data_IF_681637090297
#
_entry.id   IF_681637090297
#
_cell.length_a   1.000
_cell.length_b   1.000
_cell.length_c   1.000
_cell.angle_alpha   90.00
_cell.angle_beta   90.00
_cell.angle_gamma   90.00
#
_symmetry.space_group_name_H-M   'P 1'
#
loop_
_entity.id
_entity.type
_entity.pdbx_description
1 polymer ?
#
# COMPACT_ATOMS: atom_id res chain seq x y z
N UNK A 1 45.64 23.90 -20.33
CA UNK A 1 44.69 22.87 -20.33
C UNK A 1 44.28 22.93 -21.89
N UNK A 2 43.78 22.31 -22.79
CA UNK A 2 42.97 22.46 -23.87
C UNK A 2 41.25 21.91 -23.09
N UNK A 3 40.80 22.70 -23.06
CA UNK A 3 39.48 22.08 -22.46
C UNK A 3 38.64 21.72 -24.08
N UNK A 4 38.70 20.43 -24.65
CA UNK A 4 38.01 19.97 -25.76
C UNK A 4 36.37 19.93 -25.79
N UNK A 5 35.46 20.15 -24.90
CA UNK A 5 34.61 20.21 -24.66
C UNK A 5 34.03 20.81 -23.01
N UNK A 6 33.10 21.74 -23.26
CA UNK A 6 32.21 22.45 -22.19
C UNK A 6 30.87 21.70 -21.64
N UNK A 7 30.54 21.30 -21.36
CA UNK A 7 28.93 20.09 -20.62
C UNK A 7 28.62 21.17 -19.25
N UNK A 8 27.11 22.17 -19.98
CA UNK A 8 26.81 22.48 -19.45
C UNK A 8 25.09 22.14 -19.28
N UNK A 9 24.89 21.27 -18.16
CA UNK A 9 23.82 21.06 -18.18
C UNK A 9 22.74 21.55 -16.66
N UNK A 10 21.95 22.35 -16.92
CA UNK A 10 21.00 22.53 -16.09
C UNK A 10 20.46 20.87 -15.22
N UNK A 11 19.99 20.75 -14.43
CA UNK A 11 19.49 19.38 -13.67
C UNK A 11 20.52 17.99 -13.65
N UNK A 12 21.12 18.46 -12.00
CA UNK A 12 21.92 17.10 -11.44
C UNK A 12 21.23 15.74 -11.67
N UNK A 13 19.40 15.45 -12.20
CA UNK A 13 18.23 14.84 -11.59
C UNK A 13 18.17 13.39 -12.55
N UNK A 14 19.29 12.89 -13.06
CA UNK A 14 19.24 11.86 -13.50
C UNK A 14 20.69 10.87 -13.64
N UNK A 15 20.67 9.84 -13.99
CA UNK A 15 22.08 8.29 -14.00
C UNK A 15 23.08 9.02 -14.18
N UNK A 16 23.37 9.49 -15.56
CA UNK A 16 24.37 9.83 -16.43
C UNK A 16 24.92 10.70 -15.85
N UNK A 17 23.93 12.19 -15.18
CA UNK A 17 24.45 13.16 -14.52
C UNK A 17 25.54 13.01 -13.14
N UNK A 18 24.93 11.84 -12.29
CA UNK A 18 25.72 11.39 -10.94
C UNK A 18 26.96 10.47 -11.34
N UNK A 19 26.78 9.96 -12.56
CA UNK A 19 27.78 8.67 -13.18
C UNK A 19 29.01 10.11 -13.73
N UNK A 20 28.58 10.84 -14.37
CA UNK A 20 29.88 12.19 -14.52
C UNK A 20 30.67 13.00 -13.48
N UNK A 21 29.31 13.50 -12.58
CA UNK A 21 30.20 13.99 -11.52
C UNK A 21 30.79 13.13 -10.81
N UNK A 22 30.21 11.69 -10.24
CA UNK A 22 31.71 10.41 -9.82
C UNK A 22 33.12 10.82 -10.55
N UNK A 23 33.04 10.80 -11.98
CA UNK A 23 34.21 10.37 -12.40
C UNK A 23 35.06 11.88 -12.51
N UNK A 24 34.24 12.71 -12.82
CA UNK A 24 35.26 13.79 -13.34
C UNK A 24 35.09 15.28 -12.16
N UNK A 25 34.48 15.54 -11.28
CA UNK A 25 34.13 16.57 -10.69
C UNK A 25 35.41 16.56 -9.80
N UNK A 26 36.10 17.46 -9.02
CA UNK A 26 37.56 17.63 -8.32
C UNK A 26 38.41 16.75 -9.06
N UNK A 27 38.09 16.32 -10.09
CA UNK A 27 39.93 15.71 -11.22
C UNK A 27 40.58 16.41 -11.62
N UNK A 28 41.50 16.94 -11.36
CA UNK A 28 42.15 17.31 -12.10
C UNK A 28 42.89 17.11 -13.30
N UNK A 29 43.14 15.85 -13.75
CA UNK A 29 43.69 15.23 -15.25
C UNK A 29 42.12 14.95 -15.59
N UNK A 30 41.10 15.20 -14.98
CA UNK A 30 39.99 14.98 -16.18
C UNK A 30 40.28 15.97 -17.51
N UNK A 31 39.94 15.16 -18.62
CA UNK A 31 39.56 15.73 -20.02
C UNK A 31 38.00 16.53 -20.13
N UNK A 32 37.14 16.81 -18.99
CA UNK A 32 35.79 16.86 -18.55
C UNK A 32 35.96 17.92 -18.01
N UNK A 33 35.92 19.69 -18.10
CA UNK A 33 35.55 20.71 -16.71
C UNK A 33 34.14 20.28 -16.26
N UNK A 34 33.87 20.15 -15.10
CA UNK A 34 32.85 19.27 -14.26
C UNK A 34 32.45 21.00 -13.36
N UNK A 35 31.36 21.63 -14.23
CA UNK A 35 30.95 23.07 -13.03
C UNK A 35 29.83 22.52 -12.21
N UNK A 36 29.67 22.55 -10.52
CA UNK A 36 28.42 22.96 -10.22
C UNK A 36 28.27 23.84 -9.72
N UNK A 37 27.28 25.03 -9.35
CA UNK A 37 27.16 26.02 -8.84
C UNK A 37 25.72 26.21 -8.25
N UNK A 38 25.42 26.63 -7.23
CA UNK A 38 23.94 27.12 -7.02
C UNK A 38 23.36 28.56 -8.02
N UNK A 39 22.63 28.93 -8.01
CA UNK A 39 22.09 29.94 -9.46
C UNK A 39 22.13 31.23 -8.49
N UNK A 40 22.21 31.25 -7.12
CA UNK A 40 22.76 32.33 -6.72
C UNK A 40 23.96 32.47 -6.62
N UNK A 41 24.92 31.97 -7.05
CA UNK A 41 26.71 32.17 -6.70
C UNK A 41 27.01 32.61 -8.33
N UNK A 42 25.73 31.88 -9.23
CA UNK A 42 26.30 32.72 -10.85
C UNK A 42 25.55 33.77 -11.16
N UNK A 43 24.05 34.41 -10.48
CA UNK A 43 23.40 35.33 -10.85
C UNK A 43 23.17 35.70 -9.43
N UNK A 44 24.26 36.78 -8.62
CA UNK A 44 23.63 37.29 -7.43
C UNK A 44 22.63 38.45 -6.74
N UNK A 45 21.93 38.22 -7.99
CA UNK A 45 20.77 39.17 -8.19
C UNK A 45 19.73 38.91 -8.16
N UNK A 46 19.62 37.45 -7.45
CA UNK A 46 18.26 36.94 -7.90
C UNK A 46 17.94 36.94 -6.61
N UNK A 47 16.58 37.48 -6.64
CA UNK A 47 15.57 37.81 -4.84
C UNK A 47 15.33 36.68 -4.42
N UNK A 48 16.01 37.06 -3.06
CA UNK A 48 15.70 36.34 -2.00
C UNK A 48 14.60 35.66 -1.95
N UNK A 49 13.29 36.40 -1.72
CA UNK A 49 12.15 36.50 -1.75
C UNK A 49 11.46 35.36 -2.86
N UNK A 50 12.28 35.79 -3.92
CA UNK A 50 11.89 34.44 -5.24
C UNK A 50 12.13 33.04 -5.14
N UNK A 51 13.68 33.13 -4.54
CA UNK A 51 14.37 31.79 -3.64
C UNK A 51 13.71 31.07 -2.78
N UNK A 52 13.30 31.86 -1.93
CA UNK A 52 12.49 31.26 -0.38
C UNK A 52 11.10 30.69 -0.88
N UNK A 53 10.32 31.83 -1.97
CA UNK A 53 9.19 31.30 -2.43
C UNK A 53 8.82 29.85 -3.06
N UNK A 54 10.45 29.72 -3.63
CA UNK A 54 10.43 28.31 -4.80
C UNK A 54 10.37 26.87 -3.36
N UNK A 55 11.52 27.72 -2.63
CA UNK A 55 11.73 26.40 -1.43
C UNK A 55 10.74 25.78 -0.67
N UNK A 56 9.47 26.88 -0.58
CA UNK A 56 8.72 26.80 0.04
C UNK A 56 7.29 25.88 -0.63
N UNK A 57 7.77 26.04 -1.85
CA UNK A 57 6.79 25.60 -2.78
C UNK A 57 6.94 23.93 -3.07
N UNK A 58 8.40 24.16 -3.08
CA UNK A 58 8.88 22.38 -3.26
C UNK A 58 10.40 22.49 -3.12
N UNK A 59 10.82 21.79 -1.35
CA UNK A 59 12.20 21.77 -1.10
C UNK A 59 13.49 20.75 -1.97
N UNK A 60 12.97 20.29 -2.17
CA UNK A 60 13.42 18.82 -2.87
C UNK A 60 13.95 19.93 -4.39
N UNK A 61 13.02 20.29 -4.84
CA UNK A 61 13.08 20.86 -6.37
C UNK A 61 13.82 21.95 -6.68
N UNK A 62 13.84 22.76 -5.22
CA UNK A 62 14.89 23.92 -5.18
C UNK A 62 16.41 23.30 -4.65
N UNK A 63 16.19 22.54 -3.40
CA UNK A 63 18.04 22.03 -3.64
C UNK A 63 18.35 21.14 -4.76
N UNK A 64 17.68 21.04 -6.05
CA UNK A 64 18.03 20.20 -7.15
C UNK A 64 18.60 21.59 -7.97
N UNK A 65 17.69 22.19 -8.48
CA UNK A 65 17.43 23.15 -9.26
C UNK A 65 18.33 24.52 -8.60
N UNK A 66 18.17 25.13 -7.78
CA UNK A 66 18.90 26.44 -7.20
C UNK A 66 20.01 26.25 -6.65
N UNK A 67 20.25 25.21 -5.35
CA UNK A 67 20.96 25.23 -5.06
C UNK A 67 22.51 24.31 -5.19
N UNK A 68 21.93 23.51 -6.28
CA UNK A 68 22.75 22.53 -6.98
C UNK A 68 23.53 21.37 -6.24
N UNK A 69 22.14 20.78 -5.53
CA UNK A 69 22.76 19.37 -4.50
C UNK A 69 22.19 18.46 -5.28
N UNK A 70 22.57 16.88 -5.14
CA UNK A 70 22.41 16.00 -5.74
C UNK A 70 21.80 15.33 -4.65
N UNK A 71 20.10 15.43 -4.82
CA UNK A 71 18.67 14.47 -4.19
C UNK A 71 19.63 13.00 -4.34
N UNK A 72 20.39 12.82 -3.04
CA UNK A 72 20.85 11.47 -2.54
C UNK A 72 18.98 10.38 -2.45
N UNK A 73 18.08 10.82 -2.01
CA UNK A 73 17.06 10.73 -1.47
C UNK A 73 16.08 10.25 -2.68
N UNK A 74 15.98 10.56 -3.55
CA UNK A 74 14.47 10.22 -4.68
C UNK A 74 14.97 8.80 -5.49
N UNK A 75 14.27 7.84 -4.95
CA UNK A 75 14.37 6.02 -5.35
C UNK A 75 12.58 5.67 -6.01
N UNK A 76 13.20 5.56 -6.99
CA UNK A 76 11.51 4.21 -7.57
C UNK A 76 11.35 3.53 -6.47
N UNK A 77 9.89 3.83 -6.01
CA UNK A 77 9.05 3.06 -4.75
C UNK A 77 9.22 1.88 -5.24
N UNK A 78 8.42 0.73 -6.21
CA UNK A 78 8.28 -0.25 -6.65
C UNK A 78 9.64 -0.80 -7.61
N UNK A 79 10.50 -2.37 -7.31
CA UNK A 79 11.35 -2.74 -8.34
C UNK A 79 10.42 -3.75 -9.02
N UNK A 80 10.72 -3.09 -10.76
CA UNK A 80 9.74 -3.56 -11.93
C UNK A 80 9.51 -5.21 -11.98
N UNK A 81 10.73 -6.43 -11.31
CA UNK A 81 10.46 -7.26 -10.99
C UNK A 81 9.19 -7.69 -10.16
N UNK A 82 9.38 -7.38 -8.87
CA UNK A 82 8.62 -7.25 -8.21
C UNK A 82 7.08 -6.82 -8.44
N UNK A 83 6.93 -5.70 -8.94
CA UNK A 83 5.45 -5.51 -9.82
C UNK A 83 4.68 -6.68 -10.89
N UNK A 84 5.67 -6.78 -11.72
CA UNK A 84 5.61 -7.80 -12.41
C UNK A 84 5.15 -8.73 -12.19
N UNK A 85 5.57 -9.76 -11.40
CA UNK A 85 5.38 -10.56 -10.29
C UNK A 85 3.91 -10.60 -9.96
N UNK A 86 3.39 -9.38 -9.37
CA UNK A 86 1.76 -9.25 -9.03
C UNK A 86 1.00 -9.63 -10.16
N UNK A 87 1.43 -9.42 -11.55
CA UNK A 87 0.32 -8.81 -12.44
C UNK A 87 -0.15 -10.35 -12.82
N UNK A 88 -1.43 -10.39 -13.24
CA UNK A 88 -2.10 -11.72 -13.86
C UNK A 88 -2.26 -11.16 -15.41
N UNK A 89 -1.59 -11.12 -16.12
CA UNK A 89 -1.18 -11.05 -17.44
C UNK A 89 -2.52 -11.66 -18.64
N UNK A 90 -3.01 -10.35 -19.45
CA UNK A 90 -4.06 -10.89 -19.94
C UNK A 90 -5.25 -10.45 -19.12
N UNK A 91 -5.31 -10.04 -18.14
CA UNK A 91 -6.19 -10.21 -16.89
C UNK A 91 -6.72 -8.61 -16.94
N UNK A 92 -7.74 -8.20 -17.38
CA UNK A 92 -7.92 -6.67 -17.29
C UNK A 92 -9.44 -6.56 -16.51
N UNK A 93 -9.98 -7.55 -16.13
CA UNK A 93 -11.05 -6.86 -15.14
C UNK A 93 -11.75 -8.39 -14.45
N UNK A 94 -12.05 -8.71 -13.77
CA UNK A 94 -12.80 -10.35 -12.85
C UNK A 94 -14.13 -10.16 -12.39
N UNK A 95 -14.84 -11.49 -12.56
CA UNK A 95 -15.84 -11.15 -12.52
C UNK A 95 -16.27 -11.10 -11.35
N UNK A 96 -17.80 -10.19 -10.56
CA UNK A 96 -17.99 -10.85 -9.23
C UNK A 96 -17.98 -12.35 -8.63
N UNK A 97 -17.32 -12.15 -7.64
CA UNK A 97 -17.40 -13.51 -6.75
C UNK A 97 -18.47 -13.73 -5.45
N UNK A 98 -19.01 -14.32 -5.01
CA UNK A 98 -19.85 -14.49 -3.95
C UNK A 98 -19.45 -14.92 -2.75
N UNK A 99 -20.14 -13.91 -1.81
CA UNK A 99 -18.95 -14.79 -0.42
C UNK A 99 -17.73 -13.92 -0.43
N UNK A 100 -17.27 -12.91 -1.30
CA UNK A 100 -15.96 -12.15 -1.16
C UNK A 100 -16.05 -10.71 -0.38
N UNK A 101 -15.69 -10.13 0.71
CA UNK A 101 -15.77 -8.80 0.92
C UNK A 101 -14.69 -8.28 0.04
N UNK A 102 -15.86 -7.25 -0.98
CA UNK A 102 -14.95 -6.23 -1.51
C UNK A 102 -14.78 -4.58 -0.38
N UNK A 103 -14.20 -3.94 -1.21
CA UNK A 103 -13.33 -2.58 -0.97
C UNK A 103 -13.30 -1.56 -2.23
N UNK A 104 -13.37 -0.62 -2.21
CA UNK A 104 -13.77 0.24 -3.29
C UNK A 104 -13.25 1.77 -2.98
N UNK A 105 -12.16 2.01 -3.57
CA UNK A 105 -11.64 3.40 -3.70
C UNK A 105 -11.29 4.45 -5.07
N UNK A 106 -12.27 5.67 -4.78
CA UNK A 106 -12.02 6.22 -5.66
C UNK A 106 -11.10 7.53 -5.49
N UNK A 107 -10.77 7.67 -6.47
CA UNK A 107 -9.60 9.44 -7.20
C UNK A 107 -10.71 9.92 -7.73
N UNK A 108 -11.37 10.68 -7.19
CA UNK A 108 -12.08 12.20 -8.17
C UNK A 108 -11.36 13.23 -8.69
N UNK A 109 -12.11 13.51 -9.55
CA UNK A 109 -11.55 14.84 -10.29
C UNK A 109 -13.09 15.65 -10.45
N UNK A 110 -12.17 16.95 -10.97
CA UNK A 110 -13.45 17.95 -11.64
C UNK A 110 -13.75 17.52 -12.85
N UNK A 111 -12.72 17.18 -13.57
CA UNK A 111 -13.60 16.70 -15.43
C UNK A 111 -12.90 17.95 -16.62
N UNK A 112 -12.48 19.15 -16.02
CA UNK A 112 -11.71 20.44 -16.55
C UNK A 112 -10.63 20.35 -16.69
N UNK A 113 -9.80 19.59 -16.17
CA UNK A 113 -8.15 19.45 -15.72
C UNK A 113 -7.66 18.36 -17.32
N UNK A 114 -6.46 17.82 -16.19
CA UNK A 114 -5.51 16.72 -16.90
C UNK A 114 -6.14 15.38 -16.07
N UNK A 115 -6.46 15.59 -15.05
CA UNK A 115 -6.63 14.43 -13.99
C UNK A 115 -7.44 13.41 -14.19
N UNK A 116 -7.48 11.94 -14.26
CA UNK A 116 -8.68 11.59 -14.55
C UNK A 116 -9.66 10.87 -13.47
N UNK A 117 -11.06 10.85 -13.19
CA UNK A 117 -11.60 10.41 -12.37
C UNK A 117 -11.45 8.70 -12.36
N UNK A 118 -11.18 7.95 -10.95
CA UNK A 118 -10.75 6.75 -11.27
C UNK A 118 -11.53 6.01 -10.20
N UNK A 119 -11.32 5.01 -10.01
CA UNK A 119 -12.24 3.87 -9.43
C UNK A 119 -12.09 2.61 -9.31
N UNK A 120 -11.34 1.93 -8.61
CA UNK A 120 -11.04 0.48 -8.02
C UNK A 120 -11.57 -0.51 -6.94
N UNK A 121 -11.70 -1.28 -7.76
CA UNK A 121 -12.64 -2.65 -6.30
C UNK A 121 -11.69 -3.62 -6.35
N UNK A 122 -11.43 -4.24 -5.18
CA UNK A 122 -10.24 -5.27 -4.94
C UNK A 122 -11.06 -5.80 -3.71
N UNK A 123 -10.98 -7.06 -3.25
CA UNK A 123 -10.78 -8.31 -1.85
C UNK A 123 -10.00 -8.72 -1.64
N UNK A 124 -10.23 -9.22 -0.69
CA UNK A 124 -8.75 -9.61 0.06
C UNK A 124 -9.16 -11.62 -0.73
N UNK A 125 -8.29 -12.43 -1.11
CA UNK A 125 -8.64 -13.98 -1.42
C UNK A 125 -8.74 -14.73 -0.23
N UNK A 126 -8.75 -16.40 -0.01
CA UNK A 126 -8.69 -16.68 0.99
C UNK A 126 -7.46 -16.93 1.92
N UNK A 127 -6.59 -16.70 1.55
CA UNK A 127 -4.68 -16.48 2.19
C UNK A 127 -4.58 -14.99 2.20
N UNK A 128 -5.79 -13.97 1.82
CA UNK A 128 -5.08 -12.74 2.61
C UNK A 128 -4.21 -12.19 1.38
N UNK A 129 -4.28 -12.83 0.13
CA UNK A 129 -3.83 -11.92 -1.10
C UNK A 129 -5.21 -10.64 -1.47
N UNK A 130 -4.64 -9.56 -1.12
CA UNK A 130 -5.08 -8.28 -1.86
C UNK A 130 -5.28 -8.91 -3.92
N UNK A 131 -6.78 -8.92 -4.13
CA UNK A 131 -6.87 -9.04 -5.91
C UNK A 131 -7.49 -7.64 -6.25
N UNK A 132 -6.95 -7.01 -6.99
CA UNK A 132 -7.50 -6.33 -7.83
C UNK A 132 -8.38 -6.62 -9.15
N UNK A 133 -9.96 -6.41 -8.70
CA UNK A 133 -10.98 -7.04 -9.19
C UNK A 133 -10.92 -6.18 -10.55
N UNK A 134 -11.23 -5.22 -10.48
CA UNK A 134 -11.94 -4.26 -11.46
C UNK A 134 -11.15 -2.35 -11.03
N UNK A 135 -11.43 -1.93 -12.34
CA UNK A 135 -10.61 -0.50 -12.41
C UNK A 135 -11.75 0.37 -13.46
N UNK A 136 -11.82 1.18 -12.97
CA UNK A 136 -12.28 2.25 -14.42
C UNK A 136 -11.73 3.36 -14.22
N UNK A 137 -11.72 4.76 -15.00
CA UNK A 137 -10.45 5.67 -15.41
C UNK A 137 -11.78 6.34 -16.75
N UNK A 138 -11.69 7.86 -16.25
CA UNK A 138 -12.70 8.21 -16.86
C UNK A 138 -11.98 9.47 -17.18
N UNK A 139 -11.16 9.92 -18.30
CA UNK A 139 -10.55 11.29 -19.21
C UNK A 139 -11.06 11.84 -18.97
N UNK A 140 -10.60 13.10 -18.73
CA UNK A 140 -10.98 14.75 -19.26
C UNK A 140 -11.33 14.98 -20.93
N UNK A 141 -12.21 15.48 -21.43
CA UNK A 141 -13.47 16.52 -20.88
C UNK A 141 -14.72 15.01 -19.86
N UNK A 142 -15.42 15.41 -18.73
CA UNK A 142 -16.26 14.63 -18.34
C UNK A 142 -17.00 15.84 -17.53
N UNK A 143 -18.68 15.65 -16.94
CA UNK A 143 -19.18 16.32 -16.00
C UNK A 143 -18.70 15.44 -14.63
N UNK A 144 -18.70 15.61 -13.44
CA UNK A 144 -18.64 15.04 -12.55
C UNK A 144 -19.83 14.34 -12.10
N UNK A 145 -20.92 14.89 -12.19
CA UNK A 145 -21.84 13.76 -11.56
C UNK A 145 -22.03 12.40 -12.78
N UNK A 146 -21.60 12.89 -14.30
CA UNK A 146 -21.71 11.60 -15.48
C UNK A 146 -20.25 10.75 -14.70
N UNK A 147 -19.60 11.02 -14.70
CA UNK A 147 -18.30 10.19 -13.84
C UNK A 147 -18.72 9.32 -13.06
N UNK A 148 -19.20 9.98 -11.61
CA UNK A 148 -19.92 9.43 -10.50
C UNK A 148 -20.73 7.60 -10.79
N UNK A 149 -21.78 8.77 -11.92
CA UNK A 149 -22.43 7.36 -12.62
C UNK A 149 -22.19 6.39 -12.75
N UNK A 150 -21.13 6.52 -14.07
CA UNK A 150 -20.35 5.47 -13.93
C UNK A 150 -19.62 5.01 -13.26
N UNK A 151 -18.94 5.39 -12.25
CA UNK A 151 -18.46 4.62 -10.86
C UNK A 151 -19.72 3.90 -10.55
N UNK A 152 -20.76 4.26 -10.39
CA UNK A 152 -21.70 3.64 -9.06
C UNK A 152 -22.15 2.64 -10.01
N UNK A 153 -22.51 2.58 -11.01
CA UNK A 153 -22.65 1.26 -12.19
C UNK A 153 -21.67 0.20 -11.71
N UNK A 154 -20.59 0.60 -11.94
CA UNK A 154 -19.46 -0.16 -11.44
C UNK A 154 -19.65 -1.04 -9.68
N UNK A 155 -19.82 0.04 -9.30
CA UNK A 155 -19.24 -0.72 -7.60
C UNK A 155 -20.72 -1.40 -7.11
N UNK A 156 -21.92 -1.08 -8.27
CA UNK A 156 -23.44 -1.94 -7.82
C UNK A 156 -23.05 -3.66 -8.24
N UNK A 157 -22.29 -3.78 -9.50
CA UNK A 157 -22.03 -4.84 -10.09
C UNK A 157 -21.17 -6.00 -9.23
N UNK A 158 -20.28 -5.35 -8.52
CA UNK A 158 -19.58 -5.81 -7.21
C UNK A 158 -20.38 -5.82 -5.63
N UNK A 159 -21.59 -5.51 -6.29
CA UNK A 159 -22.69 -5.26 -4.47
C UNK A 159 -21.42 -4.54 -3.51
N UNK A 160 -21.20 -3.51 -4.05
CA UNK A 160 -20.26 -2.02 -3.09
C UNK A 160 -21.20 -1.14 -2.80
N UNK A 161 -21.48 -0.96 -1.72
CA UNK A 161 -22.49 -0.09 -1.20
C UNK A 161 -21.85 1.42 -0.70
N UNK A 162 -19.97 0.96 -0.40
CA UNK A 162 -19.63 2.53 0.13
C UNK A 162 -18.02 2.27 -0.67
N UNK A 163 -17.61 3.38 -1.16
CA UNK A 163 -16.42 3.78 -1.57
C UNK A 163 -15.36 4.78 -0.22
N UNK A 164 -14.43 4.41 -0.52
CA UNK A 164 -13.29 5.30 0.20
C UNK A 164 -12.87 6.45 -0.83
N UNK A 165 -12.19 7.52 -0.30
CA UNK A 165 -11.52 8.11 -1.52
C UNK A 165 -10.46 9.22 -0.90
N UNK A 166 -9.76 9.79 -1.37
CA UNK A 166 -9.34 11.81 -0.63
C UNK A 166 -9.98 12.05 0.06
N UNK A 167 -9.29 12.68 1.52
CA UNK A 167 -9.70 13.44 2.37
C UNK A 167 -10.27 14.63 1.73
N UNK A 168 -9.97 15.38 0.81
CA UNK A 168 -10.00 16.75 0.27
C UNK A 168 -11.19 16.52 -0.90
N UNK A 169 -11.76 15.30 -0.53
CA UNK A 169 -12.89 15.50 -1.95
C UNK A 169 -13.94 16.60 -1.90
N UNK A 170 -13.96 17.45 -2.52
CA UNK A 170 -15.00 18.75 -2.55
C UNK A 170 -16.48 18.40 -2.09
N UNK A 171 -16.79 18.84 -1.09
CA UNK A 171 -18.23 18.53 -0.95
C UNK A 171 -19.25 18.30 -1.78
N UNK A 172 -19.03 18.78 -2.97
CA UNK A 172 -20.42 17.93 -4.12
C UNK A 172 -19.71 16.75 -4.67
N UNK A 173 -18.65 16.07 -4.23
CA UNK A 173 -18.55 14.59 -4.49
C UNK A 173 -18.98 13.84 -3.75
N UNK A 174 -18.95 13.79 -2.50
CA UNK A 174 -19.88 13.03 -1.44
C UNK A 174 -21.66 13.62 -1.56
N UNK A 175 -21.99 13.98 -1.94
CA UNK A 175 -23.55 14.53 -2.33
C UNK A 175 -23.70 13.71 -3.39
N UNK A 176 -22.73 13.83 -4.43
CA UNK A 176 -23.32 12.84 -5.69
C UNK A 176 -22.97 11.26 -5.15
N UNK A 177 -22.51 10.88 -4.70
CA UNK A 177 -22.61 9.66 -4.78
C UNK A 177 -23.45 9.42 -3.28
N UNK A 178 -24.05 10.02 -2.74
CA UNK A 178 -25.14 10.07 -1.92
C UNK A 178 -26.28 9.74 -2.36
N UNK A 179 -26.58 10.74 -3.13
CA UNK A 179 -27.79 10.52 -4.65
C UNK A 179 -27.50 9.48 -5.25
N UNK A 180 -26.49 8.56 -5.71
CA UNK A 180 -26.70 7.55 -6.16
C UNK A 180 -26.90 5.99 -5.44
N UNK A 181 -26.72 6.32 -3.66
CA UNK A 181 -27.00 5.37 -2.53
C UNK A 181 -25.54 4.84 -1.81
N UNK A 182 -24.74 5.73 -2.27
CA UNK A 182 -23.33 5.29 -2.02
C UNK A 182 -22.28 6.11 -1.11
N UNK A 183 -22.06 5.44 -0.02
CA UNK A 183 -21.29 6.20 1.00
C UNK A 183 -20.31 6.13 0.52
N UNK A 184 -19.35 7.57 0.65
CA UNK A 184 -18.16 8.17 0.32
C UNK A 184 -17.54 8.34 1.63
N UNK A 185 -16.57 7.60 1.99
CA UNK A 185 -16.01 7.55 3.35
C UNK A 185 -14.32 8.01 3.25
N UNK A 186 -14.04 9.56 3.22
CA UNK A 186 -12.66 9.74 3.44
C UNK A 186 -11.73 9.12 3.85
N UNK A 187 -10.70 9.01 3.36
CA UNK A 187 -9.83 8.12 3.78
C UNK A 187 -8.77 8.42 5.17
N UNK A 188 -8.62 7.24 5.98
CA UNK A 188 -7.32 8.30 7.13
C UNK A 188 -6.24 8.12 6.75
N UNK A 189 -5.83 7.62 5.47
CA UNK A 189 -4.53 7.55 4.88
C UNK A 189 -4.20 8.35 3.98
N UNK A 190 -3.37 8.99 3.74
CA UNK A 190 -2.53 10.22 2.91
C UNK A 190 -2.28 8.94 1.49
N UNK A 191 -2.24 9.68 0.45
CA UNK A 191 -1.93 9.20 -0.92
C UNK A 191 -0.50 8.31 -0.38
N UNK A 192 0.32 9.64 0.03
CA UNK A 192 1.77 8.54 0.20
C UNK A 192 1.67 7.45 1.34
N UNK A 193 1.26 7.41 2.12
CA UNK A 193 0.78 6.47 3.09
C UNK A 193 0.14 5.28 2.66
N UNK A 194 -0.55 5.46 1.62
CA UNK A 194 -1.09 4.48 0.64
C UNK A 194 -0.48 3.63 0.38
N UNK A 195 0.50 4.12 -0.77
CA UNK A 195 1.70 3.33 -1.33
C UNK A 195 2.54 2.89 -0.33
N UNK A 196 2.82 3.59 0.69
CA UNK A 196 4.25 3.20 1.54
C UNK A 196 3.13 1.94 2.01
N UNK A 197 2.01 1.63 2.47
CA UNK A 197 1.43 0.27 3.12
C UNK A 197 1.10 -0.73 1.60
N UNK A 198 0.71 -0.48 0.35
CA UNK A 198 1.05 -1.07 -0.76
C UNK A 198 2.52 -1.98 -0.70
N UNK A 199 3.41 -0.80 -0.68
CA UNK A 199 4.97 -1.66 -1.04
C UNK A 199 5.26 -2.68 -0.10
N UNK A 200 5.36 -2.89 1.03
CA UNK A 200 5.53 -4.28 1.75
C UNK A 200 4.78 -5.46 1.18
N UNK A 201 3.41 -4.82 0.16
CA UNK A 201 2.35 -6.44 0.22
C UNK A 201 3.01 -6.98 -1.01
N UNK A 202 3.55 -6.02 -2.09
CA UNK A 202 3.68 -5.80 -3.57
C UNK A 202 4.97 -6.75 -3.52
N UNK A 203 6.22 -6.45 -2.71
CA UNK A 203 7.76 -7.46 -2.05
C UNK A 203 7.45 -8.70 -1.48
N UNK A 204 6.19 -9.32 -1.18
CA UNK A 204 5.94 -10.08 -0.27
C UNK A 204 5.11 -11.33 -1.45
N UNK A 205 4.44 -10.99 -2.70
CA UNK A 205 3.69 -11.09 -3.61
C UNK A 205 2.22 -11.42 -2.78
N UNK A 206 1.85 -10.79 -2.20
CA UNK A 206 0.50 -10.43 -1.43
C UNK A 206 -0.23 -9.57 -2.10
N UNK A 207 -0.74 -9.34 -3.41
CA UNK A 207 -1.15 -8.79 -4.19
C UNK A 207 -1.57 -9.21 -5.94
N UNK A 208 -2.34 -9.28 -6.09
CA UNK A 208 -2.84 -9.37 -7.99
C UNK A 208 -3.15 -8.17 -8.37
N UNK A 209 -2.62 -8.02 -8.89
CA UNK A 209 -2.61 -6.30 -10.01
C UNK A 209 -3.55 -7.40 -11.51
N UNK A 210 -4.11 -6.21 -12.27
CA UNK A 210 -5.06 -5.91 -13.09
C UNK A 210 -3.65 -5.82 -13.97
N UNK A 211 -4.02 -6.79 -15.77
CA UNK A 211 -2.69 -6.43 -16.78
C UNK A 211 -3.31 -4.93 -17.34
N UNK A 212 -2.96 -4.17 -16.84
CA UNK A 212 -3.86 -2.44 -17.01
C UNK A 212 -2.19 -1.51 -17.34
N UNK A 213 -2.10 -1.43 -18.95
CA UNK A 213 -0.91 -0.80 -18.89
C UNK A 213 -0.78 1.05 -18.74
N UNK A 214 -1.55 1.63 -18.26
CA UNK A 214 -1.72 3.02 -17.12
C UNK A 214 -1.75 2.46 -15.76
N UNK A 215 -2.12 1.31 -15.23
CA UNK A 215 -1.83 1.51 -13.95
C UNK A 215 -0.42 0.86 -13.81
N UNK A 216 0.23 -0.08 -14.78
CA UNK A 216 1.80 -0.06 -14.61
C UNK A 216 2.56 0.59 -14.98
N UNK A 217 1.95 1.43 -15.98
CA UNK A 217 2.94 2.81 -16.41
C UNK A 217 2.93 3.43 -14.95
N UNK A 218 2.28 3.99 -14.59
CA UNK A 218 1.84 4.87 -13.01
C UNK A 218 2.85 4.38 -11.78
N UNK A 219 2.47 2.90 -11.41
CA UNK A 219 2.88 2.45 -10.59
C UNK A 219 4.52 2.11 -10.76
N UNK A 220 5.20 1.83 -11.79
CA UNK A 220 6.25 2.06 -11.92
C UNK A 220 7.37 3.72 -12.34
N UNK A 221 6.59 4.68 -11.84
CA UNK A 221 6.60 5.73 -12.30
C UNK A 221 6.76 6.85 -10.88
N UNK A 222 6.02 5.62 -9.64
CA UNK A 222 6.09 6.67 -8.79
C UNK A 222 7.89 6.51 -7.77
N UNK A 223 8.00 7.42 -7.17
CA UNK A 223 9.39 7.80 -6.62
C UNK A 223 8.69 8.03 -5.29
N UNK A 224 9.49 7.75 -4.34
CA UNK A 224 9.78 7.88 -2.69
C UNK A 224 10.90 8.85 -2.84
N UNK A 225 10.31 10.33 -1.87
CA UNK A 225 11.44 11.02 -1.48
C UNK A 225 11.15 10.30 0.09
N UNK A 226 12.79 10.37 0.09
CA UNK A 226 13.22 10.11 1.97
C UNK A 226 13.62 11.39 2.69
N UNK A 227 12.15 11.69 4.01
CA UNK A 227 12.37 12.37 5.01
C UNK A 227 13.08 11.89 6.13
N UNK A 228 13.25 12.99 6.75
CA UNK A 228 13.55 12.51 8.39
C UNK A 228 12.62 12.55 8.96
N UNK A 229 11.18 12.52 8.99
CA UNK A 229 10.05 12.73 9.70
C UNK A 229 9.14 11.60 8.90
N UNK A 230 8.87 11.58 8.10
CA UNK A 230 7.98 11.09 7.05
C UNK A 230 8.10 10.79 5.39
N UNK A 231 8.68 9.92 4.93
CA UNK A 231 8.60 9.50 3.92
C UNK A 231 7.61 10.11 2.88
N UNK A 232 7.59 10.79 1.72
CA UNK A 232 6.94 11.51 0.39
C UNK A 232 6.98 9.83 -0.42
N UNK A 233 6.00 10.23 -0.97
CA UNK A 233 5.75 9.21 -2.49
C UNK A 233 5.17 10.26 -3.12
N UNK A 234 5.25 10.68 -4.74
CA UNK A 234 4.77 10.90 -5.68
C UNK A 234 5.05 10.71 -6.55
N UNK A 235 4.17 11.08 -7.69
CA UNK A 235 4.60 10.80 -9.43
C UNK A 235 5.79 11.55 -9.65
N UNK A 236 6.56 11.09 -10.72
CA UNK A 236 7.56 12.43 -11.66
C UNK A 236 6.55 13.60 -12.20
N UNK A 237 7.14 14.69 -12.33
CA UNK A 237 6.91 15.81 -12.70
C UNK A 237 6.16 15.99 -14.52
N UNK A 238 5.05 16.25 -14.21
CA UNK A 238 4.23 15.76 -15.51
C UNK A 238 3.80 14.88 -15.72
N UNK A 239 3.59 13.55 -14.58
CA UNK A 239 3.02 12.37 -14.65
C UNK A 239 2.02 12.74 -14.19
N UNK A 240 0.92 10.75 -13.76
CA UNK A 240 -0.31 11.87 -13.44
C UNK A 240 0.01 9.98 -12.42
N UNK A 241 -0.74 10.08 -11.26
CA UNK A 241 -0.78 8.64 -10.55
C UNK A 241 -2.68 8.72 -9.90
N UNK A 242 -3.60 9.09 -10.92
CA UNK A 242 -4.66 8.71 -10.64
C UNK A 242 -5.22 7.40 -10.72
N UNK A 243 -4.95 6.47 -11.34
CA UNK A 243 -5.17 5.36 -11.33
C UNK A 243 -4.19 4.50 -10.70
N UNK A 244 -3.07 4.60 -10.29
CA UNK A 244 -2.16 4.10 -9.52
C UNK A 244 -2.97 4.28 -8.03
N UNK A 245 -3.41 5.52 -7.24
CA UNK A 245 -4.18 5.99 -6.18
C UNK A 245 -5.46 5.01 -6.18
N UNK A 246 -5.90 4.69 -6.62
CA UNK A 246 -7.42 4.44 -6.57
C UNK A 246 -6.96 2.76 -6.59
N UNK A 247 -6.21 2.09 -7.47
CA UNK A 247 -5.73 0.73 -7.10
C UNK A 247 -5.20 0.55 -5.91
N UNK A 248 -4.18 1.26 -5.53
CA UNK A 248 -3.31 1.59 -4.39
C UNK A 248 -4.20 0.95 -3.06
N UNK A 249 -5.00 2.09 -3.05
CA UNK A 249 -6.33 2.41 -2.24
C UNK A 249 -6.83 1.16 -1.91
N UNK A 250 -7.76 0.64 -2.91
CA UNK A 250 -8.50 -0.46 -2.92
C UNK A 250 -7.73 -1.47 -1.98
N UNK A 251 -6.48 -1.92 -2.69
CA UNK A 251 -5.63 -2.94 -2.44
C UNK A 251 -5.08 -2.96 -0.69
N UNK A 252 -4.98 -1.86 -0.48
CA UNK A 252 -4.62 -1.90 0.80
C UNK A 252 -5.70 -1.92 2.09
N UNK A 253 -7.10 -1.77 1.04
CA UNK A 253 -8.00 -1.42 2.28
C UNK A 253 -8.73 -3.13 2.49
N UNK A 254 -8.30 -4.26 1.37
CA UNK A 254 -8.93 -5.24 0.99
C UNK A 254 -7.70 -6.16 2.07
N UNK A 255 -6.59 -5.84 1.93
CA UNK A 255 -5.85 -6.46 2.90
C UNK A 255 -5.55 -5.69 4.22
N UNK A 256 -6.11 -4.83 4.43
CA UNK A 256 -5.98 -4.45 5.45
C UNK A 256 -6.19 -5.66 6.29
N UNK A 257 -5.41 -6.17 7.51
CA UNK A 257 -5.22 -7.22 8.34
C UNK A 257 -6.04 -7.41 8.90
N UNK A 258 -7.19 -8.64 8.78
CA UNK A 258 -7.80 -9.03 9.77
C UNK A 258 -7.12 -9.44 10.89
N UNK A 259 -6.72 -8.70 11.84
CA UNK A 259 -6.73 -8.80 13.44
C UNK A 259 -7.12 -10.19 13.55
N UNK A 260 -6.72 -11.07 13.33
CA UNK A 260 -6.87 -12.20 13.97
C UNK A 260 -6.62 -11.68 15.41
N UNK A 261 -7.48 -11.41 16.04
CA UNK A 261 -7.21 -11.34 17.17
C UNK A 261 -6.31 -12.15 17.81
N UNK A 262 -5.09 -12.14 17.86
CA UNK A 262 -4.20 -13.22 18.42
C UNK A 262 -4.50 -13.07 19.85
N UNK A 263 -5.28 -14.29 20.07
CA UNK A 263 -5.19 -14.53 21.83
C UNK A 263 -4.06 -14.75 22.50
N UNK A 264 -3.39 -14.19 23.20
CA UNK A 264 -2.01 -14.08 23.60
C UNK A 264 -2.97 -14.00 25.12
N UNK A 265 -3.23 -15.61 25.59
CA UNK A 265 -3.64 -15.80 26.74
C UNK A 265 -2.63 -15.81 27.19
N UNK A 266 -1.85 -15.36 28.17
CA UNK A 266 -0.81 -14.83 29.43
C UNK A 266 -1.48 -15.49 30.65
N UNK A 267 -1.12 -17.07 30.14
CA UNK A 267 -1.28 -17.77 31.60
C UNK A 267 0.07 -17.72 32.36
N UNK A 268 -0.58 -16.37 33.33
CA UNK A 268 0.09 -15.96 34.72
C UNK A 268 -0.60 -17.12 35.13
N UNK A 269 -0.14 -17.54 36.14
CA UNK A 269 -0.67 -18.74 36.91
C UNK A 269 -2.37 -18.10 37.97
N UNK A 270 -2.54 -17.12 38.14
CA UNK A 270 -4.08 -16.89 38.02
C UNK A 270 -5.57 -17.29 37.36
N UNK A 271 -4.94 -17.07 36.41
CA UNK A 271 -6.92 -18.14 36.07
C UNK A 271 -7.52 -16.54 35.21
N UNK A 272 -7.18 -15.50 34.59
CA UNK A 272 -7.46 -14.32 34.53
C UNK A 272 -6.98 -13.82 33.20
N UNK A 273 -8.45 -13.93 32.17
CA UNK A 273 -8.49 -13.42 30.78
C UNK A 273 -8.29 -12.19 30.72
N UNK A 274 -7.52 -11.59 30.13
CA UNK A 274 -7.54 -9.89 30.01
C UNK A 274 -7.24 -9.90 28.28
N UNK A 275 -8.40 -9.68 27.83
CA UNK A 275 -8.97 -8.69 26.34
C UNK A 275 -8.35 -7.61 26.10
N UNK A 276 -7.03 -7.69 25.21
CA UNK A 276 -6.43 -6.30 25.15
C UNK A 276 -7.06 -6.36 23.61
N UNK A 277 -7.30 -5.04 23.27
CA UNK A 277 -7.63 -4.34 22.03
C UNK A 277 -7.12 -3.76 21.82
N UNK A 278 -6.34 -2.85 20.90
CA UNK A 278 -5.62 -1.72 20.50
C UNK A 278 -5.22 -0.92 21.70
N UNK A 279 -4.54 -1.62 23.06
CA UNK A 279 -3.51 -0.61 23.74
C UNK A 279 -4.69 0.35 24.76
N UNK A 280 -5.82 -0.29 25.02
CA UNK A 280 -6.75 0.35 25.96
C UNK A 280 -7.70 -1.17 26.62
N UNK A 281 -7.15 -1.20 28.25
CA UNK A 281 -7.59 -1.42 29.06
C UNK A 281 -9.26 -1.92 29.06
N UNK A 282 -9.82 -2.80 28.54
CA UNK A 282 -11.27 -2.82 29.08
C UNK A 282 -11.77 -3.52 30.72
N UNK A 283 -12.24 -3.38 31.24
CA UNK A 283 -13.04 -3.80 32.70
C UNK A 283 -13.46 -5.16 32.23
N UNK A 284 -13.10 -5.75 33.49
CA UNK A 284 -13.38 -7.17 34.03
C UNK A 284 -14.80 -7.90 32.81
N UNK A 285 -14.80 -9.01 32.21
CA UNK A 285 -16.00 -10.16 31.67
C UNK A 285 -15.77 -11.05 31.82
N UNK A 286 -16.03 -11.69 32.63
CA UNK A 286 -15.96 -12.88 33.55
C UNK A 286 -16.99 -14.15 33.47
N UNK A 287 -18.18 -13.43 32.82
CA UNK A 287 -19.42 -14.60 32.78
C UNK A 287 -19.51 -15.33 32.02
N UNK A 288 -19.18 -15.11 30.69
CA UNK A 288 -19.17 -16.27 29.44
C UNK A 288 -17.92 -16.84 28.83
N UNK A 289 -17.30 -17.76 29.62
CA UNK A 289 -16.60 -18.74 28.99
C UNK A 289 -17.26 -20.37 29.41
N UNK A 290 -17.22 -20.72 27.99
CA UNK A 290 -17.59 -22.28 27.95
C UNK A 290 -17.05 -23.48 28.86
N UNK A 291 -17.46 -24.37 29.05
CA UNK A 291 -16.82 -25.28 30.11
C UNK A 291 -15.88 -25.94 29.92
N UNK A 292 -15.46 -26.03 28.48
CA UNK A 292 -14.58 -26.72 27.57
C UNK A 292 -13.10 -27.03 27.44
N UNK A 293 -12.49 -25.39 28.68
CA UNK A 293 -10.82 -24.78 28.70
C UNK A 293 -10.98 -25.79 30.26
N UNK A 294 -10.86 -26.81 30.74
CA UNK A 294 -10.18 -26.97 31.82
C UNK A 294 -8.81 -28.38 31.38
N UNK A 295 -7.34 -26.72 31.74
CA UNK A 295 -6.55 -27.57 31.71
C UNK A 295 -6.18 -29.03 32.32
N UNK A 296 -5.17 -30.17 31.84
CA UNK A 296 -5.15 -31.36 32.35
C UNK A 296 -3.66 -31.14 33.34
N UNK A 297 -4.58 -30.94 34.45
CA UNK A 297 -3.44 -30.95 35.53
C UNK A 297 -2.34 -31.53 35.47
N UNK A 298 -1.62 -32.42 34.99
CA UNK A 298 -0.59 -33.79 34.47
C UNK A 298 0.43 -32.81 33.93
N UNK A 299 0.40 -31.54 33.24
CA UNK A 299 1.61 -30.60 32.31
C UNK A 299 2.05 -29.43 33.31
N UNK A 300 1.39 -29.33 34.51
CA UNK A 300 2.24 -28.15 35.63
C UNK A 300 3.23 -28.92 35.81
N UNK A 301 3.57 -30.16 35.80
CA UNK A 301 5.39 -30.22 36.66
C UNK A 301 6.27 -30.47 35.62
N UNK A 302 5.60 -30.43 34.14
CA UNK A 302 6.29 -30.71 32.45
C UNK A 302 6.58 -28.87 32.88
N UNK A 303 6.24 -27.96 32.73
CA UNK A 303 6.20 -26.51 32.31
C UNK A 303 6.89 -26.24 33.39
N UNK A 304 7.07 -26.24 34.70
CA UNK A 304 7.94 -26.08 35.54
C UNK A 304 9.08 -26.53 35.43
N UNK A 305 9.74 -27.36 34.60
CA UNK A 305 10.78 -28.21 34.65
C UNK A 305 11.90 -27.96 33.28
N UNK A 306 11.15 -27.94 32.38
CA UNK A 306 11.64 -27.81 31.03
C UNK A 306 11.21 -26.12 30.15
N UNK A 307 10.96 -25.54 31.25
CA UNK A 307 10.48 -23.99 30.64
C UNK A 307 8.63 -24.19 29.75
N UNK A 308 8.13 -23.14 29.54
CA UNK A 308 6.51 -22.84 29.36
C UNK A 308 7.02 -23.06 27.86
N UNK A 309 8.04 -22.38 27.00
CA UNK A 309 7.74 -22.74 25.20
C UNK A 309 7.78 -24.15 25.00
N UNK A 310 8.91 -24.72 25.66
CA UNK A 310 9.11 -26.04 25.31
C UNK A 310 8.13 -27.47 25.80
N UNK A 311 7.12 -27.02 27.00
CA UNK A 311 5.92 -27.52 27.09
C UNK A 311 4.57 -27.01 25.99
N UNK A 312 5.00 -25.46 26.03
CA UNK A 312 3.85 -25.14 24.49
C UNK A 312 4.06 -25.55 23.10
N UNK A 313 5.08 -25.73 22.87
CA UNK A 313 5.68 -26.76 21.53
C UNK A 313 5.49 -28.02 21.67
N UNK A 314 5.56 -28.29 22.62
CA UNK A 314 5.47 -30.15 22.73
C UNK A 314 4.08 -30.65 23.10
N UNK A 315 3.14 -29.57 23.70
CA UNK A 315 1.51 -29.82 23.29
C UNK A 315 0.86 -29.70 21.96
N UNK A 316 1.72 -28.53 21.14
CA UNK A 316 1.15 -28.62 20.22
C UNK A 316 1.66 -29.29 19.05
N UNK A 317 2.49 -30.34 19.02
CA UNK A 317 2.85 -31.06 18.30
C UNK A 317 2.00 -32.23 19.20
N UNK A 318 1.74 -32.26 20.18
CA UNK A 318 1.01 -33.76 20.44
C UNK A 318 -0.32 -33.33 19.84
N UNK A 319 -1.02 -32.64 20.02
CA UNK A 319 -2.26 -31.86 19.07
C UNK A 319 -2.04 -32.14 18.18
N UNK A 320 -0.87 -31.70 17.16
CA UNK A 320 -1.07 -31.91 15.80
C UNK A 320 -0.64 -33.58 15.37
N UNK A 321 -0.77 -34.67 15.96
CA UNK A 321 -0.40 -36.08 16.42
C UNK A 321 -2.20 -36.43 16.13
N UNK A 322 -2.64 -36.03 17.25
CA UNK A 322 -4.63 -35.99 17.59
C UNK A 322 -5.22 -35.95 16.61
N UNK A 323 -4.59 -34.71 15.84
CA UNK A 323 -5.78 -34.20 14.61
C UNK A 323 -5.49 -34.92 13.34
N UNK A 324 -4.68 -35.68 13.21
CA UNK A 324 -3.99 -36.85 12.00
C UNK A 324 -4.71 -38.10 12.68
N UNK A 325 -5.20 -38.54 13.65
CA UNK A 325 -6.05 -39.36 13.99
C UNK A 325 -7.36 -38.70 13.86
N UNK A 326 -7.87 -37.75 14.36
CA UNK A 326 -9.33 -37.60 13.71
C UNK A 326 -9.56 -37.16 12.39
N UNK A 327 -8.61 -37.31 11.61
CA UNK A 327 -8.76 -36.76 10.02
C UNK A 327 -8.96 -38.17 9.32
N UNK A 328 -8.10 -39.13 10.04
CA UNK A 328 -8.42 -40.78 9.52
C UNK A 328 -9.31 -41.52 10.23
N UNK A 329 -10.28 -41.10 11.42
CA UNK A 329 -11.48 -41.30 11.36
C UNK A 329 -13.02 -40.70 10.99
N UNK A 330 -12.78 -39.89 10.55
CA UNK A 330 -13.39 -38.66 9.47
C UNK A 330 -13.36 -39.15 8.15
N UNK A 331 -12.38 -39.70 7.68
CA UNK A 331 -12.16 -40.51 6.36
C UNK A 331 -12.88 -41.80 6.44
N UNK A 332 -12.45 -42.27 7.31
CA UNK A 332 -13.46 -43.98 7.51
C UNK A 332 -14.89 -43.92 8.06
N UNK A 333 -15.37 -43.19 8.58
CA UNK A 333 -16.78 -42.31 8.90
C UNK A 333 -17.29 -41.84 7.64
N UNK A 334 -17.12 -41.19 7.00
CA UNK A 334 -17.16 -40.72 5.40
C UNK A 334 -17.47 -42.18 4.44
N UNK A 335 -16.76 -43.61 4.32
CA UNK A 335 -16.88 -44.72 4.04
C UNK A 335 -18.10 -45.62 4.51
N UNK A 336 -18.07 -44.94 5.55
CA UNK A 336 -19.90 -46.18 6.29
C UNK A 336 -21.54 -45.54 5.75
N UNK A 337 -20.91 -43.90 5.36
CA UNK A 337 -22.13 -42.95 5.12
C UNK A 337 -22.49 -43.19 3.26
N UNK A 338 -21.63 -44.02 2.37
CA UNK A 338 -22.07 -44.28 1.14
C UNK A 338 -22.46 -45.22 0.68
N UNK A 339 -22.84 -46.38 1.68
CA UNK A 339 -23.84 -47.52 1.07
C UNK A 339 -25.24 -47.93 1.56
N UNK A 340 -26.14 -46.54 1.91
CA UNK A 340 -27.20 -46.77 2.35
C UNK A 340 -27.90 -45.87 1.72
N UNK A 341 -28.29 -45.67 0.05
CA UNK A 341 -29.36 -45.38 -0.30
C UNK A 341 -29.67 -46.33 -1.70
#
# INVERSE_FOLDING_TARGET
MRVNSIFIRNCLVGRQGNELHKQHFGNADSDLLFWQSASTALHPLLSEKFLQHLRDVDSDSALAEIDAEFLQNVQTLFEAAALDACVDSGVIARPYVPGMAYRAFADAASGTGKDAFTAAIAHADKHDVAVLDALVTIRPPFSPESAIRQVCTLLREYHVTEVSGDRYAPGFVTEAFQRQRITYKPSERDRSTIYLDLLPRVNAGQVRLLDNPDLLRELRGLERHRASTKDRVDHRRGAHDDVANAAAGSLVMAGAVRSRSMQVVDVLGSGRVIRTVGGRKQPDITEDLPDEIRFDPSWRHYAMKEGITAALARYNEQRAGTFKEESKVNEMTTRVVGEAN
#
